data_IF_462134663399
#
_entry.id   IF_462134663399
#
_cell.length_a   1.000
_cell.length_b   1.000
_cell.length_c   1.000
_cell.angle_alpha   90.00
_cell.angle_beta   90.00
_cell.angle_gamma   90.00
#
_symmetry.space_group_name_H-M   'P 1'
#
loop_
_entity.id
_entity.type
_entity.pdbx_description
1 polymer ?
#
# COMPACT_ATOMS: atom_id res chain seq x y z
N UNK A 1 23.34 11.04 30.24
CA UNK A 1 22.13 11.11 30.86
C UNK A 1 21.57 12.43 30.71
N UNK A 2 21.31 12.24 29.41
CA UNK A 2 20.36 13.73 29.13
C UNK A 2 19.15 14.20 30.09
N UNK A 3 19.19 14.62 31.54
CA UNK A 3 18.24 15.15 31.83
C UNK A 3 18.34 16.78 31.55
N UNK A 4 17.78 17.45 30.21
CA UNK A 4 17.74 18.57 30.24
C UNK A 4 16.22 18.36 30.23
N UNK A 5 15.26 18.71 31.47
CA UNK A 5 14.60 18.42 31.78
C UNK A 5 13.75 19.55 31.53
N UNK A 6 12.27 20.04 30.92
CA UNK A 6 11.83 21.29 31.35
C UNK A 6 11.77 21.88 32.38
N UNK A 7 12.54 22.05 33.44
CA UNK A 7 12.42 22.98 34.75
C UNK A 7 13.01 23.84 34.16
N UNK A 8 13.52 24.64 33.18
CA UNK A 8 13.50 25.86 32.79
C UNK A 8 12.63 26.89 32.14
N UNK A 9 11.72 26.30 31.93
CA UNK A 9 10.43 26.65 30.95
C UNK A 9 9.48 27.28 32.03
N UNK A 10 8.80 28.37 31.87
CA UNK A 10 7.77 29.01 32.32
C UNK A 10 6.39 27.74 32.57
N UNK A 11 5.94 27.22 34.05
CA UNK A 11 4.88 26.61 34.69
C UNK A 11 3.50 27.19 33.57
N UNK A 12 3.40 28.47 33.00
CA UNK A 12 2.39 28.62 31.84
C UNK A 12 2.20 28.21 30.51
N UNK A 13 3.85 28.57 30.19
CA UNK A 13 3.72 27.87 28.78
C UNK A 13 4.01 26.22 28.71
N UNK A 14 4.87 25.88 29.95
CA UNK A 14 4.65 24.08 30.03
C UNK A 14 2.74 23.68 29.95
N UNK A 15 1.71 24.29 31.03
CA UNK A 15 0.23 23.97 30.67
C UNK A 15 -0.25 24.30 29.68
N UNK A 16 0.41 25.46 28.53
CA UNK A 16 -0.25 25.51 27.19
C UNK A 16 0.16 24.63 26.10
N UNK A 17 1.40 24.01 26.44
CA UNK A 17 1.97 23.00 25.77
C UNK A 17 1.54 21.84 26.02
N UNK A 18 1.08 21.56 26.92
CA UNK A 18 -0.14 20.27 27.30
C UNK A 18 -1.39 20.20 27.56
N UNK A 19 -1.85 21.35 26.72
CA UNK A 19 -3.12 21.77 26.51
C UNK A 19 -3.10 21.52 24.88
N UNK A 20 -2.11 21.86 24.32
CA UNK A 20 -2.53 21.49 22.96
C UNK A 20 -2.29 20.52 22.49
N UNK A 21 -1.06 19.62 23.24
CA UNK A 21 -0.89 18.10 22.92
C UNK A 21 -2.28 17.27 23.77
N UNK A 22 -2.63 17.75 24.04
CA UNK A 22 -4.10 17.16 24.69
C UNK A 22 -5.08 17.42 23.58
N UNK A 23 -5.76 18.73 23.04
CA UNK A 23 -6.42 18.96 21.74
C UNK A 23 -5.60 18.45 20.76
N UNK A 24 -4.22 18.11 20.15
CA UNK A 24 -4.33 17.16 19.25
C UNK A 24 -4.76 15.84 19.14
N UNK A 25 -4.45 15.48 20.34
CA UNK A 25 -4.88 13.97 20.65
C UNK A 25 -6.37 13.60 20.51
N UNK A 26 -7.13 14.65 21.10
CA UNK A 26 -8.78 15.11 21.29
C UNK A 26 -9.00 15.19 19.76
N UNK A 27 -8.69 16.12 19.21
CA UNK A 27 -9.22 16.70 17.60
C UNK A 27 -7.90 17.05 16.75
N UNK A 28 -7.73 15.64 16.19
CA UNK A 28 -6.71 15.14 15.51
C UNK A 28 -7.33 15.78 13.76
N UNK A 29 -6.12 16.09 12.90
CA UNK A 29 -6.75 16.44 11.67
C UNK A 29 -7.41 15.87 11.13
N UNK A 30 -8.51 15.74 10.39
CA UNK A 30 -9.00 14.91 9.22
C UNK A 30 -8.53 14.47 7.81
N UNK A 31 -7.96 13.40 8.30
CA UNK A 31 -7.34 12.86 7.06
C UNK A 31 -7.11 13.52 5.56
N UNK A 32 -8.75 13.55 5.09
CA UNK A 32 -9.01 14.20 3.96
C UNK A 32 -8.55 15.81 3.92
N UNK A 33 -8.36 16.71 4.62
CA UNK A 33 -7.94 18.07 4.88
C UNK A 33 -6.65 18.02 4.39
N UNK A 34 -5.98 17.29 4.63
CA UNK A 34 -4.48 17.13 4.82
C UNK A 34 -4.01 16.55 2.93
N UNK A 35 -5.07 16.37 2.48
CA UNK A 35 -4.19 16.35 1.15
C UNK A 35 -4.56 17.43 -0.15
N UNK A 36 -3.87 17.87 -0.51
CA UNK A 36 -3.37 18.82 -1.23
C UNK A 36 -4.09 18.36 -3.11
N UNK A 37 -5.33 18.14 -3.18
CA UNK A 37 -6.29 18.14 -4.39
C UNK A 37 -6.68 19.28 -4.83
N UNK A 38 -6.38 19.77 -6.20
CA UNK A 38 -6.85 21.14 -6.70
C UNK A 38 -8.63 20.94 -6.94
N UNK A 39 -9.17 22.74 -6.74
CA UNK A 39 -10.78 22.58 -6.82
C UNK A 39 -11.14 22.49 -8.21
N UNK A 40 -12.12 22.67 -7.98
CA UNK A 40 -13.44 21.96 -9.72
C UNK A 40 -12.53 20.88 -10.37
N UNK A 41 -12.38 19.98 -9.85
CA UNK A 41 -12.63 18.88 -10.67
C UNK A 41 -13.29 17.99 -11.14
N UNK A 42 -13.56 17.30 -12.27
CA UNK A 42 -14.68 16.41 -12.77
C UNK A 42 -14.98 15.57 -11.68
N UNK A 43 -16.36 15.20 -11.45
CA UNK A 43 -16.81 13.98 -10.86
C UNK A 43 -15.59 12.49 -10.63
N UNK A 44 -15.17 12.38 -11.47
CA UNK A 44 -14.52 11.12 -11.52
C UNK A 44 -13.21 11.51 -10.68
N UNK A 45 -12.46 12.77 -11.06
CA UNK A 45 -11.34 12.80 -10.40
C UNK A 45 -11.39 12.95 -8.82
N UNK A 46 -12.96 13.21 -8.34
CA UNK A 46 -13.59 13.79 -6.95
C UNK A 46 -13.55 12.33 -6.37
N UNK A 47 -14.49 11.54 -6.87
CA UNK A 47 -14.59 9.93 -6.55
C UNK A 47 -12.91 9.47 -6.58
N UNK A 48 -12.23 9.93 -7.40
CA UNK A 48 -11.15 9.07 -7.12
C UNK A 48 -10.37 9.56 -5.94
N UNK A 49 -10.43 10.67 -5.88
CA UNK A 49 -9.51 11.18 -4.53
C UNK A 49 -10.24 10.72 -3.16
N UNK A 50 -11.01 10.85 -3.10
CA UNK A 50 -12.49 10.98 -2.34
C UNK A 50 -11.61 9.17 -1.31
N UNK A 51 -11.73 7.96 -2.91
CA UNK A 51 -11.53 6.86 -2.09
C UNK A 51 -9.72 6.22 -1.62
N UNK A 52 -8.91 7.30 -2.26
CA UNK A 52 -7.66 7.70 -1.71
C UNK A 52 -7.44 8.08 -0.76
N UNK A 53 -8.33 9.10 -0.16
CA UNK A 53 -8.09 9.52 1.46
C UNK A 53 -9.13 8.89 1.86
N UNK A 54 -10.06 8.27 1.75
CA UNK A 54 -10.69 7.33 2.90
C UNK A 54 -10.15 5.82 2.94
N UNK A 55 -9.17 5.73 2.04
CA UNK A 55 -8.24 4.52 2.12
C UNK A 55 -6.94 4.78 3.19
N UNK A 56 -6.68 6.20 3.28
CA UNK A 56 -4.93 6.84 4.70
C UNK A 56 -6.33 6.70 5.55
N UNK A 57 -7.46 7.53 5.49
CA UNK A 57 -8.32 7.35 6.94
C UNK A 57 -8.34 6.65 7.41
N UNK A 58 -8.54 5.20 7.21
CA UNK A 58 -8.55 3.76 7.39
C UNK A 58 -7.18 2.94 8.17
N UNK A 59 -5.48 3.60 7.78
CA UNK A 59 -4.61 3.50 7.81
C UNK A 59 -4.37 4.36 9.14
N UNK A 60 -4.81 5.69 8.99
CA UNK A 60 -4.77 6.49 10.43
C UNK A 60 -5.32 6.22 11.48
N UNK A 61 -6.53 5.45 11.69
CA UNK A 61 -7.56 4.97 12.28
C UNK A 61 -6.77 3.77 13.81
N UNK A 62 -6.61 4.72 14.71
CA UNK A 62 -6.19 4.24 16.05
C UNK A 62 -4.57 4.38 15.68
N UNK A 63 -4.09 4.63 14.57
CA UNK A 63 -2.73 4.96 14.28
C UNK A 63 -1.95 6.50 14.43
N UNK A 64 -1.60 7.11 15.30
CA UNK A 64 -1.35 8.45 15.01
C UNK A 64 0.09 8.48 14.49
N UNK A 65 0.85 7.32 14.50
CA UNK A 65 1.91 7.40 13.66
C UNK A 65 1.87 7.78 12.11
N UNK A 66 0.96 6.93 11.71
CA UNK A 66 0.39 7.28 10.07
C UNK A 66 -0.01 8.17 9.66
N UNK A 67 -0.89 8.92 10.63
CA UNK A 67 -1.54 10.25 11.01
C UNK A 67 -0.07 11.47 10.64
N UNK A 68 0.66 11.57 11.88
CA UNK A 68 1.90 12.61 11.75
C UNK A 68 2.61 12.45 10.30
N UNK A 69 2.48 11.23 9.70
CA UNK A 69 3.73 10.74 8.69
C UNK A 69 2.70 11.23 7.45
N UNK A 70 1.10 11.83 7.66
CA UNK A 70 0.70 12.56 6.50
C UNK A 70 0.77 14.15 6.56
N UNK A 71 0.26 14.28 7.66
CA UNK A 71 0.68 15.57 8.25
C UNK A 71 1.92 16.13 7.56
N UNK A 72 2.95 15.45 7.96
CA UNK A 72 3.95 16.13 7.81
C UNK A 72 4.62 16.15 6.27
N UNK A 73 3.94 15.34 5.18
CA UNK A 73 3.91 15.25 3.79
C UNK A 73 2.73 16.23 3.45
N UNK A 74 1.81 16.80 3.79
CA UNK A 74 1.02 17.34 3.58
C UNK A 74 1.55 19.08 3.36
N UNK A 75 2.34 19.25 4.87
CA UNK A 75 3.19 20.37 4.64
C UNK A 75 4.28 20.37 4.14
N UNK A 76 5.13 19.68 3.45
CA UNK A 76 5.94 19.35 2.36
C UNK A 76 5.31 19.67 0.92
N UNK A 77 4.46 18.96 0.68
CA UNK A 77 3.32 19.35 -0.27
C UNK A 77 3.32 21.42 -0.75
N UNK A 78 2.66 21.86 0.98
CA UNK A 78 2.50 23.16 0.86
C UNK A 78 3.81 23.93 0.52
N UNK A 79 4.43 23.82 0.70
CA UNK A 79 5.79 24.26 1.19
C UNK A 79 6.42 24.48 -0.69
N UNK A 80 6.37 23.04 -1.50
CA UNK A 80 7.13 22.94 -2.24
C UNK A 80 6.04 23.09 -3.27
N UNK A 81 4.52 23.99 -3.25
CA UNK A 81 3.99 23.71 -4.26
C UNK A 81 3.27 22.92 -4.72
N UNK A 82 3.32 21.83 -4.41
CA UNK A 82 3.21 20.41 -5.03
C UNK A 82 1.22 20.03 -4.69
N UNK A 83 0.51 19.37 -5.21
CA UNK A 83 -0.58 18.50 -5.40
C UNK A 83 -0.03 17.14 -5.56
N UNK A 84 -1.60 16.26 -4.88
CA UNK A 84 -1.81 15.16 -5.30
C UNK A 84 -1.28 14.44 -6.82
N UNK A 85 -1.75 15.56 -7.96
CA UNK A 85 -1.24 14.79 -8.84
C UNK A 85 0.07 14.67 -9.03
N UNK A 86 0.90 15.50 -8.69
CA UNK A 86 2.45 15.45 -8.55
C UNK A 86 2.30 14.13 -8.07
N UNK A 87 2.01 13.92 -6.83
CA UNK A 87 2.27 12.40 -6.53
C UNK A 87 2.02 11.06 -6.67
N UNK A 88 0.62 11.29 -7.85
CA UNK A 88 0.24 10.16 -8.60
C UNK A 88 1.09 10.08 -9.79
N UNK A 89 1.61 11.24 -10.26
CA UNK A 89 2.14 11.04 -11.71
C UNK A 89 3.41 10.17 -10.90
N UNK A 90 4.17 10.80 -10.36
CA UNK A 90 5.48 10.45 -9.88
C UNK A 90 5.32 8.84 -9.49
N UNK A 91 4.11 8.40 -8.85
CA UNK A 91 3.93 6.98 -8.36
C UNK A 91 3.23 6.19 -9.93
N UNK A 92 3.21 6.81 -10.98
CA UNK A 92 3.06 6.31 -12.12
C UNK A 92 4.32 6.01 -12.57
N UNK A 93 4.82 6.96 -12.83
CA UNK A 93 6.25 7.22 -13.34
C UNK A 93 7.29 6.37 -12.72
N UNK A 94 7.07 5.73 -11.53
CA UNK A 94 7.95 4.89 -10.68
C UNK A 94 7.78 3.49 -11.29
N UNK A 95 6.36 3.38 -11.80
CA UNK A 95 6.06 2.17 -11.75
C UNK A 95 6.46 1.46 -13.20
N UNK A 96 6.34 2.55 -14.31
CA UNK A 96 7.14 2.09 -15.91
C UNK A 96 8.39 2.60 -15.58
N UNK A 97 8.98 2.48 -14.80
CA UNK A 97 10.61 2.35 -14.90
C UNK A 97 11.05 0.73 -14.61
N UNK A 98 9.88 -0.03 -13.79
CA UNK A 98 10.10 -1.29 -13.34
C UNK A 98 10.28 -2.07 -14.48
N UNK A 99 11.52 -2.76 -15.01
CA UNK A 99 11.78 -4.04 -16.18
C UNK A 99 11.83 -4.81 -14.87
N UNK A 100 11.45 -6.27 -15.90
CA UNK A 100 11.74 -7.47 -15.12
C UNK A 100 12.76 -8.07 -15.85
N UNK A 101 13.60 -8.43 -15.47
CA UNK A 101 15.16 -9.64 -15.67
C UNK A 101 14.94 -10.77 -14.87
N UNK A 102 15.36 -11.86 -15.03
CA UNK A 102 15.97 -12.95 -14.08
C UNK A 102 16.26 -12.56 -13.02
N UNK A 103 15.93 -12.93 -12.18
CA UNK A 103 16.22 -12.17 -10.51
C UNK A 103 15.89 -11.03 -9.86
N UNK A 104 14.99 -10.32 -10.88
CA UNK A 104 14.61 -8.91 -10.42
C UNK A 104 13.24 -8.42 -9.40
N UNK A 105 12.69 -9.24 -9.00
CA UNK A 105 11.58 -9.52 -8.11
C UNK A 105 11.18 -8.64 -6.61
N UNK A 106 13.14 -8.58 -6.62
CA UNK A 106 12.90 -8.21 -4.95
C UNK A 106 13.11 -6.63 -5.53
N UNK A 107 14.01 -6.22 -6.12
CA UNK A 107 14.53 -4.71 -6.67
C UNK A 107 13.20 -4.05 -7.41
N UNK A 108 12.17 -5.06 -8.42
CA UNK A 108 10.93 -4.62 -8.29
C UNK A 108 9.96 -4.08 -7.49
N UNK A 109 9.96 -5.08 -6.19
CA UNK A 109 9.63 -4.77 -5.20
C UNK A 109 9.71 -3.33 -4.76
N UNK A 110 11.46 -3.39 -4.45
CA UNK A 110 11.29 -1.94 -4.30
C UNK A 110 11.30 -0.47 -4.84
N UNK A 111 10.95 -1.09 -6.39
CA UNK A 111 9.93 0.50 -6.81
C UNK A 111 8.45 0.50 -6.83
N UNK A 112 7.76 -0.70 -6.51
CA UNK A 112 6.53 -0.84 -6.34
C UNK A 112 6.56 -0.19 -4.67
N UNK A 113 7.61 -0.37 -3.80
CA UNK A 113 6.99 -0.37 -2.63
C UNK A 113 7.64 1.41 -2.43
N UNK A 114 7.84 2.28 -3.17
CA UNK A 114 8.20 3.40 -3.37
C UNK A 114 7.37 4.19 -4.09
N UNK A 115 6.54 3.88 -5.16
CA UNK A 115 5.72 4.30 -5.45
C UNK A 115 4.37 4.36 -4.87
N UNK A 116 3.89 3.14 -3.88
CA UNK A 116 2.87 3.25 -3.40
C UNK A 116 3.33 4.29 -1.87
N UNK A 117 4.63 4.48 -1.63
CA UNK A 117 4.90 5.33 -0.80
C UNK A 117 4.80 6.78 -1.07
N UNK A 118 4.63 6.90 -2.36
CA UNK A 118 4.35 8.08 -2.74
C UNK A 118 3.22 8.36 -2.78
N UNK A 119 2.43 7.39 -3.78
CA UNK A 119 0.83 7.82 -3.75
C UNK A 119 0.30 6.30 -4.20
N UNK A 120 -0.17 5.99 -3.67
CA UNK A 120 -1.11 4.40 -3.63
C UNK A 120 -2.04 4.32 -4.48
N UNK A 121 -2.23 3.35 -5.19
CA UNK A 121 -2.65 2.80 -6.55
C UNK A 121 -3.19 1.69 -6.82
N UNK A 122 -4.41 0.72 -7.23
CA UNK A 122 -4.33 -0.68 -7.03
C UNK A 122 -3.65 -1.72 -7.67
N UNK A 123 -2.96 -1.06 -9.23
CA UNK A 123 -2.25 -1.66 -9.53
C UNK A 123 -0.84 -1.84 -9.39
N UNK A 124 -0.45 -0.86 -8.82
CA UNK A 124 1.14 -1.06 -8.19
C UNK A 124 0.78 -1.65 -7.16
N UNK A 125 -0.10 -1.65 -6.00
CA UNK A 125 0.12 -2.44 -4.36
C UNK A 125 -0.30 -4.02 -5.48
N UNK A 126 -1.43 -4.44 -6.30
CA UNK A 126 -1.30 -5.46 -6.54
C UNK A 126 -0.07 -6.32 -7.35
N UNK A 127 1.14 -5.36 -8.39
CA UNK A 127 1.89 -5.70 -8.61
C UNK A 127 2.70 -5.98 -7.37
N UNK A 128 2.95 -5.25 -6.56
CA UNK A 128 3.97 -5.36 -5.77
C UNK A 128 3.92 -6.85 -4.60
N UNK A 129 2.51 -6.89 -4.70
CA UNK A 129 1.78 -8.12 -3.70
C UNK A 129 2.12 -9.33 -5.10
N UNK A 130 2.31 -9.34 -6.57
CA UNK A 130 3.00 -10.55 -7.16
C UNK A 130 4.22 -10.69 -7.27
N UNK A 131 5.53 -9.74 -7.00
CA UNK A 131 6.58 -9.77 -6.59
C UNK A 131 6.85 -9.67 -4.91
N UNK A 132 6.10 -9.84 -3.89
CA UNK A 132 5.99 -10.31 -2.43
C UNK A 132 5.82 -11.51 -3.32
N UNK A 133 4.71 -12.36 -3.76
CA UNK A 133 4.64 -14.04 -3.41
C UNK A 133 6.21 -14.54 -4.41
N UNK A 134 6.51 -13.86 -5.28
CA UNK A 134 7.93 -14.69 -5.93
C UNK A 134 9.01 -14.45 -4.85
N UNK A 135 8.70 -13.39 -3.84
CA UNK A 135 9.94 -13.54 -3.12
C UNK A 135 9.38 -14.35 -1.71
N UNK A 136 8.67 -14.99 -2.05
CA UNK A 136 7.65 -15.88 -0.73
C UNK A 136 7.70 -14.74 0.84
N UNK A 137 7.23 -13.55 0.31
CA UNK A 137 7.11 -12.63 1.35
C UNK A 137 5.14 -12.88 1.02
N UNK A 138 4.69 -13.68 1.74
CA UNK A 138 3.20 -14.31 1.86
C UNK A 138 2.58 -12.80 2.81
N UNK A 139 3.36 -12.54 3.54
CA UNK A 139 1.95 -11.90 4.20
C UNK A 139 2.11 -10.23 4.15
N UNK A 140 3.38 -9.77 3.49
CA UNK A 140 3.21 -8.62 2.55
C UNK A 140 2.55 -8.42 1.64
N UNK A 141 2.35 -9.76 0.35
CA UNK A 141 1.52 -10.14 -0.40
C UNK A 141 -0.16 -9.66 0.04
N UNK A 142 -0.35 -10.62 0.94
CA UNK A 142 -1.96 -10.30 1.54
C UNK A 142 -1.99 -9.57 1.57
N UNK A 143 -1.30 -8.12 2.66
CA UNK A 143 -1.45 -6.81 2.65
C UNK A 143 -1.62 -5.73 1.66
N UNK A 144 -0.96 -6.27 0.34
CA UNK A 144 -1.10 -5.43 -0.57
C UNK A 144 -2.26 -5.37 -1.80
N UNK A 145 -2.61 -6.87 -1.45
CA UNK A 145 -3.50 -7.38 -2.06
C UNK A 145 -4.60 -6.73 -1.39
N UNK A 146 -4.97 -6.99 -0.25
CA UNK A 146 -5.67 -7.00 0.40
C UNK A 146 -6.19 -4.87 0.04
N UNK A 147 -4.83 -4.44 0.39
CA UNK A 147 -5.05 -2.70 0.59
C UNK A 147 -5.39 -2.43 -0.95
N UNK A 148 -5.11 -2.92 -2.42
CA UNK A 148 -5.61 -2.74 -3.50
C UNK A 148 -7.22 -2.87 -3.79
N UNK A 149 -7.82 -3.99 -2.70
CA UNK A 149 -8.97 -4.25 -2.89
C UNK A 149 -9.98 -3.23 -2.32
N UNK A 150 -9.63 -3.01 -1.02
CA UNK A 150 -9.58 -1.63 -0.02
C UNK A 150 -10.16 -0.65 -0.35
N UNK A 151 -9.07 -0.10 -1.38
CA UNK A 151 -9.22 0.95 -2.38
C UNK A 151 -10.58 1.26 -3.39
N UNK A 152 -11.21 0.79 -3.23
CA UNK A 152 -12.83 -0.16 -4.06
C UNK A 152 -12.13 1.18 -5.76
N UNK A 153 -10.86 1.11 -6.22
CA UNK A 153 -11.14 1.59 -7.29
C UNK A 153 -10.89 1.21 -8.57
N UNK A 154 -10.76 -0.51 -8.40
CA UNK A 154 -10.54 -1.28 -9.72
C UNK A 154 -11.75 -1.25 -10.60
N UNK A 155 -11.50 -0.53 -11.93
CA UNK A 155 -12.56 -0.52 -12.67
C UNK A 155 -12.51 -1.69 -13.62
N UNK A 156 -11.70 -2.30 -13.73
CA UNK A 156 -11.33 -3.45 -14.64
C UNK A 156 -11.01 -4.67 -14.01
N UNK A 157 -12.19 -5.35 -13.83
CA UNK A 157 -12.67 -6.92 -13.41
C UNK A 157 -11.72 -7.78 -13.05
N UNK A 158 -11.14 -7.68 -14.71
CA UNK A 158 -9.59 -8.69 -14.42
C UNK A 158 -8.45 -8.20 -13.81
N UNK A 159 -8.38 -7.26 -13.47
CA UNK A 159 -7.37 -6.76 -12.27
C UNK A 159 -8.15 -6.66 -11.23
N UNK A 160 -9.15 -7.00 -10.70
CA UNK A 160 -9.97 -7.30 -9.28
C UNK A 160 -9.64 -8.75 -9.54
N UNK A 161 -10.25 -9.22 -10.28
CA UNK A 161 -9.75 -11.12 -10.21
C UNK A 161 -8.37 -11.21 -9.96
N UNK A 162 -7.58 -10.68 -10.60
CA UNK A 162 -5.93 -10.81 -10.21
C UNK A 162 -5.58 -10.66 -8.71
N UNK A 163 -6.05 -9.56 -7.98
CA UNK A 163 -5.91 -9.15 -6.68
C UNK A 163 -6.71 -10.05 -5.40
N UNK A 164 -7.78 -10.59 -5.64
CA UNK A 164 -8.22 -11.84 -5.01
C UNK A 164 -7.13 -13.03 -5.29
N UNK A 165 -6.88 -13.60 -6.58
CA UNK A 165 -6.06 -14.67 -6.78
C UNK A 165 -4.78 -14.42 -6.40
N UNK A 166 -3.82 -13.38 -5.88
CA UNK A 166 -2.78 -12.63 -5.63
C UNK A 166 -3.01 -13.69 -3.56
N UNK A 167 -4.09 -12.62 -3.25
CA UNK A 167 -4.24 -12.72 -1.59
C UNK A 167 -4.94 -14.28 -1.58
N UNK A 168 -5.40 -14.99 -2.31
CA UNK A 168 -5.81 -16.48 -1.98
C UNK A 168 -4.54 -17.56 -2.04
N UNK A 169 -3.58 -17.10 -3.11
CA UNK A 169 -2.33 -17.68 -3.12
C UNK A 169 -1.40 -17.16 -1.43
N UNK A 170 -1.22 -16.03 -1.09
CA UNK A 170 -1.18 -15.48 0.00
C UNK A 170 -1.35 -16.57 1.46
N UNK A 171 -3.05 -16.03 1.44
CA UNK A 171 -3.63 -16.36 2.31
C UNK A 171 -3.12 -18.01 2.42
N UNK A 172 -3.27 -18.84 1.06
CA UNK A 172 -2.88 -20.33 1.14
C UNK A 172 -1.53 -21.08 1.59
N UNK A 173 -0.32 -19.63 1.71
CA UNK A 173 1.02 -20.27 2.17
C UNK A 173 0.90 -20.02 3.52
N UNK A 174 0.09 -18.94 4.11
CA UNK A 174 0.31 -18.55 5.58
C UNK A 174 -0.83 -19.51 6.13
N UNK A 175 -1.28 -20.58 5.36
CA UNK A 175 -2.21 -21.08 6.29
C UNK A 175 -3.39 -21.43 6.82
N UNK A 176 -4.25 -20.16 6.11
CA UNK A 176 -5.26 -19.59 5.98
C UNK A 176 -6.15 -19.99 4.98
N UNK A 177 -6.37 -21.27 4.84
CA UNK A 177 -6.97 -22.02 4.00
C UNK A 177 -8.60 -21.43 3.46
N UNK A 178 -9.29 -21.56 4.79
CA UNK A 178 -10.64 -20.89 4.26
C UNK A 178 -10.93 -19.50 3.94
N UNK A 179 -10.04 -18.55 4.12
CA UNK A 179 -10.04 -17.22 3.57
C UNK A 179 -9.24 -17.77 2.29
N UNK A 180 -8.26 -18.26 1.71
CA UNK A 180 -7.78 -18.48 0.83
C UNK A 180 -9.02 -18.88 -0.27
N UNK A 181 -9.83 -19.77 -0.09
CA UNK A 181 -11.01 -20.25 -0.34
C UNK A 181 -11.90 -19.34 -1.01
N UNK A 182 -12.40 -18.44 -0.15
CA UNK A 182 -13.45 -17.36 -0.23
C UNK A 182 -12.72 -16.64 -1.33
N UNK A 183 -11.32 -16.33 -1.55
CA UNK A 183 -10.85 -15.14 -2.46
C UNK A 183 -10.59 -16.17 -3.47
N UNK A 184 -10.44 -17.02 -4.07
CA UNK A 184 -9.64 -18.07 -5.15
C UNK A 184 -11.37 -17.75 -5.58
N UNK A 185 -12.72 -18.52 -4.85
CA UNK A 185 -13.89 -18.44 -5.74
C UNK A 185 -14.80 -17.43 -6.39
N UNK A 186 -13.86 -16.08 -5.52
CA UNK A 186 -14.70 -15.06 -6.20
C UNK A 186 -13.62 -14.64 -7.66
N UNK A 187 -12.43 -14.97 -7.00
CA UNK A 187 -11.49 -15.20 -8.43
C UNK A 187 -11.71 -15.13 -9.71
N UNK A 188 -12.66 -16.80 -9.55
CA UNK A 188 -12.72 -17.28 -10.49
C UNK A 188 -14.64 -16.96 -11.03
N UNK A 189 -14.63 -16.83 -10.53
CA UNK A 189 -16.51 -16.20 -10.57
C UNK A 189 -16.44 -14.69 -11.76
N UNK A 190 -15.49 -13.69 -11.37
CA UNK A 190 -14.83 -12.80 -12.10
C UNK A 190 -14.25 -13.09 -13.50
N UNK A 191 -13.21 -14.00 -13.20
CA UNK A 191 -12.31 -14.50 -14.54
C UNK A 191 -11.97 -16.05 -14.03
N UNK A 192 -12.35 -16.92 -14.87
CA UNK A 192 -12.11 -17.95 -14.65
C UNK A 192 -10.62 -18.01 -15.25
N UNK A 193 -9.85 -19.05 -15.45
CA UNK A 193 -8.21 -19.18 -15.73
C UNK A 193 -8.23 -20.61 -14.95
N UNK A 194 -7.31 -21.46 -15.89
CA UNK A 194 -6.60 -22.67 -15.34
C UNK A 194 -5.92 -22.65 -14.38
N UNK A 195 -5.23 -21.86 -13.96
CA UNK A 195 -4.22 -21.16 -12.47
C UNK A 195 -5.27 -20.85 -11.58
N UNK A 196 -6.08 -20.31 -11.70
CA UNK A 196 -7.11 -20.37 -10.56
C UNK A 196 -7.60 -21.10 -10.21
N UNK A 197 -8.19 -22.53 -11.39
CA UNK A 197 -8.77 -23.72 -11.00
C UNK A 197 -8.25 -24.50 -10.42
N UNK A 198 -6.48 -24.39 -10.69
CA UNK A 198 -5.31 -25.62 -10.27
C UNK A 198 -5.27 -24.84 -8.56
N UNK A 199 -4.81 -23.70 -8.04
CA UNK A 199 -4.77 -22.95 -7.42
C UNK A 199 -6.21 -23.54 -6.17
N UNK A 200 -7.72 -23.30 -6.90
CA UNK A 200 -8.30 -23.58 -6.23
C UNK A 200 -8.39 -25.18 -5.71
N UNK A 201 -7.77 -26.20 -6.54
CA UNK A 201 -8.31 -27.48 -5.66
C UNK A 201 -7.04 -27.90 -4.94
N UNK A 202 -5.44 -27.24 -5.27
CA UNK A 202 -4.74 -27.50 -3.94
C UNK A 202 -5.32 -27.04 -2.59
N UNK A 203 -5.97 -25.42 -2.87
CA UNK A 203 -6.41 -25.39 -1.63
C UNK A 203 -7.40 -25.93 -0.79
N UNK A 204 -8.45 -26.35 -1.64
CA UNK A 204 -9.78 -27.70 -1.10
C UNK A 204 -8.69 -29.15 -0.72
N UNK A 205 -7.35 -29.21 -1.30
CA UNK A 205 -7.05 -30.66 -0.98
C UNK A 205 -5.99 -30.19 0.40
N UNK A 206 -5.71 -28.93 0.74
CA UNK A 206 -4.96 -28.36 2.05
C UNK A 206 -6.28 -28.50 3.26
N UNK A 207 -7.24 -27.81 3.35
CA UNK A 207 -8.38 -27.90 3.70
C UNK A 207 -8.90 -29.60 3.98
N UNK A 208 -8.64 -30.51 3.39
CA UNK A 208 -9.13 -32.10 3.85
C UNK A 208 -7.40 -32.53 4.21
N UNK A 209 -6.54 -31.97 4.51
CA UNK A 209 -5.04 -33.01 4.86
C UNK A 209 -4.88 -32.23 6.15
N UNK A 210 -5.14 -30.78 6.10
CA UNK A 210 -4.01 -29.70 7.19
C UNK A 210 -5.54 -29.56 7.78
N UNK A 211 -6.09 -30.08 8.59
CA UNK A 211 -6.96 -30.18 9.99
C UNK A 211 -6.47 -29.57 11.27
N UNK A 212 -5.24 -30.25 11.82
CA UNK A 212 -5.17 -30.31 12.93
C UNK A 212 -3.90 -29.09 13.03
N UNK A 213 -3.82 -28.18 14.36
CA UNK A 213 -2.94 -26.89 14.43
C UNK A 213 -1.21 -27.58 14.38
N UNK A 214 -1.73 -28.99 14.34
CA UNK A 214 0.04 -29.83 14.76
C UNK A 214 0.70 -29.73 13.19
N UNK A 215 -0.68 -29.94 12.27
CA UNK A 215 -0.60 -30.38 11.15
C UNK A 215 -0.33 -29.04 10.24
N UNK A 216 -1.05 -27.81 10.44
CA UNK A 216 -0.90 -26.80 10.44
C UNK A 216 0.56 -25.39 10.46
N UNK A 217 1.19 -26.49 11.59
CA UNK A 217 2.70 -26.48 11.90
C UNK A 217 3.51 -26.91 11.32
N UNK A 218 3.42 -27.79 10.63
CA UNK A 218 4.19 -28.84 10.62
C UNK A 218 4.24 -28.04 8.49
N UNK A 219 3.13 -27.62 8.06
CA UNK A 219 2.64 -27.15 7.00
C UNK A 219 3.63 -25.34 6.78
N UNK A 220 3.39 -24.90 7.76
CA UNK A 220 3.74 -23.52 8.05
C UNK A 220 5.58 -24.03 7.98
N UNK A 221 6.00 -24.64 8.61
CA UNK A 221 7.31 -25.31 8.29
C UNK A 221 7.77 -25.51 7.51
N UNK A 222 7.27 -25.92 6.13
CA UNK A 222 7.50 -26.79 4.93
C UNK A 222 7.88 -25.00 3.94
N UNK A 223 7.23 -23.94 4.54
CA UNK A 223 6.84 -23.52 3.54
C UNK A 223 8.32 -22.88 3.21
N UNK A 224 8.36 -21.99 2.00
CA UNK A 224 9.35 -21.14 1.86
C UNK A 224 9.60 -19.94 2.25
N UNK A 225 10.67 -19.55 2.87
CA UNK A 225 11.47 -18.49 4.00
C UNK A 225 11.50 -17.49 2.87
N UNK A 226 11.35 -16.06 3.23
CA UNK A 226 11.71 -14.94 2.45
C UNK A 226 13.36 -14.95 2.26
N UNK A 227 13.75 -14.54 0.88
CA UNK A 227 14.90 -14.42 1.25
C UNK A 227 16.03 -13.68 2.27
N UNK A 228 17.16 -13.69 2.47
CA UNK A 228 17.36 -12.86 3.74
C UNK A 228 17.64 -11.49 3.97
N UNK A 229 17.37 -10.31 4.72
CA UNK A 229 17.13 -9.32 5.11
C UNK A 229 18.28 -8.47 3.81
N UNK A 230 17.81 -7.64 3.28
CA UNK A 230 18.86 -6.87 2.32
C UNK A 230 19.49 -5.69 3.46
N UNK A 231 20.84 -6.13 3.27
CA UNK A 231 21.66 -5.12 4.48
C UNK A 231 21.58 -4.03 3.94
N UNK A 232 20.96 -3.22 5.13
CA UNK A 232 20.82 -1.65 5.21
C UNK A 232 21.22 -0.75 3.90
N UNK A 233 23.23 -0.64 4.14
CA UNK A 233 23.38 -0.43 2.67
C UNK A 233 23.32 -0.60 1.56
N UNK A 234 22.87 -2.37 1.21
CA UNK A 234 22.41 -2.10 -0.16
C UNK A 234 21.12 -1.74 -0.43
N UNK A 235 20.08 -1.59 0.80
CA UNK A 235 18.58 -1.46 0.60
C UNK A 235 18.90 0.32 0.37
N UNK A 236 19.92 1.14 1.20
CA UNK A 236 19.97 2.64 0.87
C UNK A 236 20.23 2.62 -0.77
N UNK A 237 21.85 2.17 -1.01
CA UNK A 237 22.11 2.16 -2.24
C UNK A 237 21.15 1.62 -3.34
N UNK A 238 20.14 0.99 -3.03
CA UNK A 238 19.29 0.75 -3.89
C UNK A 238 18.23 1.70 -4.05
N UNK A 239 17.83 2.66 -3.27
CA UNK A 239 16.66 3.69 -2.90
C UNK A 239 17.58 4.94 -3.56
N UNK A 240 18.47 4.95 -3.86
CA UNK A 240 19.90 6.36 -4.49
C UNK A 240 19.49 5.70 -5.89
N UNK A 241 19.74 4.47 -5.93
CA UNK A 241 20.16 4.01 -7.67
C UNK A 241 18.55 3.98 -8.09
N UNK A 242 17.39 4.14 -7.35
CA UNK A 242 15.99 3.99 -8.32
C UNK A 242 15.85 5.69 -8.56
N UNK A 243 16.59 6.80 -8.34
CA UNK A 243 16.63 7.75 -9.18
C UNK A 243 15.40 8.72 -9.31
N UNK A 244 14.21 8.40 -7.78
CA UNK A 244 13.33 8.81 -7.71
C UNK A 244 13.02 10.23 -7.24
N UNK A 245 12.56 10.57 -8.88
CA UNK A 245 12.53 12.31 -8.30
C UNK A 245 10.79 12.72 -8.66
N UNK A 246 9.87 13.80 -8.11
CA UNK A 246 8.92 14.26 -8.28
C UNK A 246 8.82 14.47 -9.67
N UNK A 247 7.69 14.07 -10.29
CA UNK A 247 7.36 14.51 -12.21
C UNK A 247 6.75 15.18 -11.40
N UNK A 248 6.94 16.88 -12.09
CA UNK A 248 5.90 17.84 -12.11
C UNK A 248 4.76 17.62 -13.45
N UNK A 249 3.77 17.90 -12.92
CA UNK A 249 2.98 17.89 -14.23
C UNK A 249 2.77 19.26 -14.54
N UNK A 250 2.89 19.70 -15.91
CA UNK A 250 2.90 20.96 -16.82
C UNK A 250 1.88 21.34 -16.56
N UNK A 251 1.69 22.60 -16.87
CA UNK A 251 0.31 24.26 -16.71
C UNK A 251 -0.39 23.12 -18.07
N UNK A 252 -0.25 22.82 -18.94
CA UNK A 252 -0.75 22.72 -20.03
C UNK A 252 -1.61 21.32 -19.89
N UNK A 253 -1.39 20.35 -19.12
CA UNK A 253 -1.96 19.08 -18.64
C UNK A 253 -3.23 19.68 -17.63
N UNK A 254 -4.41 19.66 -18.60
CA UNK A 254 -5.83 19.72 -17.89
C UNK A 254 -6.55 18.97 -17.74
N UNK A 255 -6.33 18.47 -16.11
CA UNK A 255 -7.07 17.31 -15.59
C UNK A 255 -8.53 17.49 -15.59
N UNK A 256 -9.10 19.01 -16.06
CA UNK A 256 -10.85 19.18 -15.85
C UNK A 256 -11.18 18.19 -17.75
N UNK A 257 -10.45 17.86 -18.47
CA UNK A 257 -10.44 17.34 -19.19
C UNK A 257 -10.28 15.80 -19.68
N UNK A 258 -9.67 15.25 -18.63
CA UNK A 258 -8.90 13.98 -18.57
C UNK A 258 -10.21 13.19 -17.37
N UNK A 259 -10.27 11.42 -17.72
CA UNK A 259 -10.29 10.95 -16.70
C UNK A 259 -9.61 10.32 -15.50
N UNK A 260 -9.46 9.53 -14.49
CA UNK A 260 -8.56 8.83 -13.83
C UNK A 260 -8.47 7.87 -14.40
N UNK A 261 -7.25 7.38 -14.76
CA UNK A 261 -7.04 6.29 -15.47
C UNK A 261 -8.14 4.82 -15.17
N UNK A 262 -8.22 3.57 -15.62
CA UNK A 262 -9.28 2.65 -15.12
C UNK A 262 -7.71 1.72 -14.73
N UNK A 263 -8.03 1.43 -13.47
CA UNK A 263 -7.02 0.19 -12.75
C UNK A 263 -7.81 -1.54 -13.08
#
# INVERSE_FOLDING_TARGET
MAQAGLSHMNPEAINGFMDFMRNEKENPPKTADLFKVPADLPQGWQIFFDKVAAHYARQCAGNRHALISLEKRSWLLEDEKLTEFEMFMSAVGMKEKVTFREGDAARALLFYTSAISTFPTPDVMNNAAACALRENKFQLAEDFASEALDMELFTNLKNKAKAYFRRSQARMHLGNFEEALQDINIAADIHPDVSISSTRNEIETLIETVKTPSQRKTYLAGQKSPPKKLPFMEALQGIQDLGVQCVRVPDFVDFTQVQPPPF
#
